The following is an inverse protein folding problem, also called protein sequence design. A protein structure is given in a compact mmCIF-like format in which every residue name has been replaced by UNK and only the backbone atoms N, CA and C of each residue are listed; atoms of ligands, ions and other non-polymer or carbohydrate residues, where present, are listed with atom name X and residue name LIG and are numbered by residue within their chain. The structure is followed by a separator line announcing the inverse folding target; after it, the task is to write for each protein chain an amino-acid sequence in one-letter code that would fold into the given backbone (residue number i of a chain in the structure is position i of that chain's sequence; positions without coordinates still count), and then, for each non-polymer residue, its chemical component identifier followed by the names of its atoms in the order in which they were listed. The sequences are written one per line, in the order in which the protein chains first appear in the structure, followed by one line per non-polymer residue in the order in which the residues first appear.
data_IF_484527327399
#
_entry.id   IF_484527327399
#
_cell.length_a   1.000
_cell.length_b   1.000
_cell.length_c   1.000
_cell.angle_alpha   90.00
_cell.angle_beta   90.00
_cell.angle_gamma   90.00
#
_symmetry.space_group_name_H-M   'P 1'
#
loop_
_entity.id
_entity.type
_entity.pdbx_description
1 polymer ?
#
# COMPACT_ATOMS: atom_id res chain seq x y z
N UNK A 1 37.93 -0.80 -15.24
CA UNK A 1 36.55 0.12 -15.18
C UNK A 1 36.38 -0.42 -13.64
N UNK A 2 36.12 0.63 -13.02
CA UNK A 2 35.15 0.91 -11.02
C UNK A 2 34.01 0.48 -11.30
N UNK A 3 33.25 -0.52 -10.30
CA UNK A 3 31.88 -0.72 -10.32
C UNK A 3 31.24 0.70 -9.52
N UNK A 4 30.24 0.80 -10.41
CA UNK A 4 29.60 1.59 -9.68
C UNK A 4 28.43 1.23 -8.55
N UNK A 5 28.69 1.30 -6.75
CA UNK A 5 27.83 1.14 -6.05
C UNK A 5 26.30 2.22 -6.06
N UNK A 6 25.21 0.75 -6.29
CA UNK A 6 23.85 1.85 -5.80
C UNK A 6 23.41 1.56 -4.49
N UNK A 7 23.76 2.60 -3.86
CA UNK A 7 23.27 3.31 -2.28
C UNK A 7 21.86 2.96 -2.14
N UNK A 8 21.08 1.93 -2.01
CA UNK A 8 19.72 1.93 -2.04
C UNK A 8 19.23 2.39 -0.18
N UNK A 9 20.14 2.71 0.58
CA UNK A 9 19.80 3.37 1.44
C UNK A 9 19.54 4.93 1.47
N UNK A 10 20.72 4.72 1.15
CA UNK A 10 20.74 6.73 0.76
C UNK A 10 19.96 7.28 -0.41
N UNK A 11 19.40 6.61 -1.47
CA UNK A 11 18.22 6.19 -2.50
C UNK A 11 16.66 6.41 -1.68
N UNK A 12 16.66 5.53 -0.65
CA UNK A 12 15.58 5.56 0.03
C UNK A 12 15.30 6.95 1.02
N UNK A 13 16.09 7.00 1.86
CA UNK A 13 16.27 8.15 2.24
C UNK A 13 15.76 9.52 1.39
N UNK A 14 16.27 10.19 0.22
CA UNK A 14 16.48 10.59 -0.42
C UNK A 14 14.68 10.71 -1.13
N UNK A 15 14.23 9.58 -1.58
CA UNK A 15 12.79 9.88 -2.03
C UNK A 15 11.51 9.90 -0.93
N UNK A 16 12.38 8.98 0.36
CA UNK A 16 10.83 9.86 1.15
C UNK A 16 11.09 11.38 1.74
N UNK A 17 11.89 11.97 1.69
CA UNK A 17 12.73 13.34 2.17
C UNK A 17 11.55 14.11 0.70
N UNK A 18 11.83 13.59 -0.61
CA UNK A 18 10.96 14.50 -1.33
C UNK A 18 9.05 13.73 -0.96
N UNK A 19 9.00 12.65 -0.97
CA UNK A 19 7.84 12.18 -0.85
C UNK A 19 7.41 13.78 0.27
N UNK A 20 7.59 13.57 1.31
CA UNK A 20 7.38 14.10 2.45
C UNK A 20 7.03 15.89 2.21
N UNK A 21 8.03 16.18 1.46
CA UNK A 21 7.78 17.55 0.78
C UNK A 21 6.54 17.47 -0.19
N UNK A 22 6.22 16.59 -0.43
CA UNK A 22 4.93 16.61 -1.85
C UNK A 22 3.77 16.72 -1.10
N UNK A 23 3.82 15.57 -0.26
CA UNK A 23 2.73 15.33 1.45
C UNK A 23 2.34 16.86 1.82
N UNK A 24 3.17 17.51 2.16
CA UNK A 24 3.23 18.83 3.15
C UNK A 24 2.54 20.07 1.81
N UNK A 25 3.02 19.93 0.57
CA UNK A 25 2.41 20.60 -0.60
C UNK A 25 0.78 19.82 -0.78
N UNK A 26 0.62 19.03 -0.69
CA UNK A 26 -0.71 18.98 -0.83
C UNK A 26 -1.94 19.29 0.13
N UNK A 27 -0.80 18.75 1.49
CA UNK A 27 -1.58 19.57 2.72
C UNK A 27 -2.21 20.61 3.18
N UNK A 28 -1.60 21.68 2.33
CA UNK A 28 -1.56 22.85 2.39
C UNK A 28 -2.53 23.24 1.33
N UNK A 29 -2.71 22.16 0.54
CA UNK A 29 -3.78 22.60 -0.57
C UNK A 29 -5.83 21.95 -0.17
N UNK A 30 -5.22 21.01 1.55
CA UNK A 30 -6.65 20.75 1.86
C UNK A 30 -6.57 19.35 1.86
N UNK A 31 -5.37 18.59 1.35
CA UNK A 31 -5.38 17.54 0.84
C UNK A 31 -4.44 16.76 1.61
N UNK A 32 -4.13 16.02 2.36
CA UNK A 32 -3.64 14.83 2.77
C UNK A 32 -4.24 13.48 2.62
N UNK A 33 -2.89 13.16 1.54
CA UNK A 33 -3.04 11.83 0.96
C UNK A 33 -2.57 10.58 2.39
N UNK A 34 -3.91 9.43 2.35
CA UNK A 34 -3.94 8.44 2.87
C UNK A 34 -3.75 7.38 2.16
N UNK A 35 -3.25 6.73 3.08
CA UNK A 35 -2.95 4.66 3.32
C UNK A 35 -3.56 3.66 3.96
N UNK A 36 -4.27 3.34 3.93
CA UNK A 36 -5.05 1.72 4.68
C UNK A 36 -3.77 0.64 4.68
N UNK A 37 -3.52 -0.10 5.62
CA UNK A 37 -2.32 -1.45 5.34
C UNK A 37 -3.32 -1.81 6.46
N UNK A 38 -3.52 -3.25 5.57
CA UNK A 38 -4.72 -4.46 6.16
C UNK A 38 -3.80 -5.16 6.38
N UNK A 39 -3.41 -5.96 7.67
CA UNK A 39 -3.14 -7.25 7.95
C UNK A 39 -4.11 -8.11 8.40
N UNK A 40 -4.09 -9.36 7.82
CA UNK A 40 -4.86 -10.51 8.99
C UNK A 40 -3.94 -11.43 8.94
N UNK A 41 -4.08 -12.01 10.37
CA UNK A 41 -2.86 -13.09 11.10
C UNK A 41 -2.11 -12.48 11.80
N UNK A 42 -0.84 -13.28 12.01
CA UNK A 42 0.25 -12.61 12.90
C UNK A 42 1.74 -13.24 12.38
N UNK A 43 1.94 -13.41 11.30
CA UNK A 43 2.92 -13.62 10.59
C UNK A 43 3.63 -13.01 11.20
N UNK A 44 5.27 -13.33 11.78
CA UNK A 44 6.04 -12.10 12.22
C UNK A 44 6.93 -11.24 11.01
N UNK A 45 7.28 -11.84 9.67
CA UNK A 45 7.44 -10.87 8.88
C UNK A 45 6.90 -9.97 8.33
N UNK A 46 5.47 -10.72 8.02
CA UNK A 46 4.71 -9.28 8.17
C UNK A 46 3.98 -8.33 8.84
N UNK A 47 4.36 -8.68 9.96
CA UNK A 47 4.14 -7.71 11.24
C UNK A 47 5.66 -6.37 10.72
N UNK A 48 6.58 -6.79 10.38
CA UNK A 48 7.92 -6.10 10.44
C UNK A 48 7.16 -5.06 9.00
N UNK A 49 7.10 -5.42 7.95
CA UNK A 49 6.60 -4.77 7.13
C UNK A 49 5.77 -3.95 6.78
N UNK A 50 4.34 -4.02 8.27
CA UNK A 50 3.61 -3.48 7.85
C UNK A 50 3.84 -2.21 8.95
N UNK A 51 4.74 -2.36 10.10
CA UNK A 51 5.23 -1.63 11.30
C UNK A 51 6.41 -0.23 10.79
N UNK A 52 7.26 -1.34 9.52
CA UNK A 52 8.03 -0.61 9.08
C UNK A 52 7.58 0.70 7.85
N UNK A 53 6.22 -0.10 7.23
CA UNK A 53 5.69 0.84 6.26
C UNK A 53 4.61 2.05 6.66
N UNK A 54 3.81 1.68 8.12
CA UNK A 54 3.55 2.89 8.92
C UNK A 54 4.42 3.74 9.42
N UNK A 55 5.28 3.29 9.86
CA UNK A 55 6.29 4.47 10.39
C UNK A 55 6.71 5.33 9.49
N UNK A 56 6.93 4.86 7.86
CA UNK A 56 7.45 5.39 7.19
C UNK A 56 6.40 6.61 6.63
N UNK A 57 4.94 6.39 6.07
CA UNK A 57 4.08 6.98 6.46
C UNK A 57 4.04 8.32 7.28
N UNK A 58 3.68 7.88 8.48
CA UNK A 58 3.84 8.83 9.42
C UNK A 58 4.77 9.67 9.17
N UNK A 59 5.93 9.28 9.25
CA UNK A 59 7.33 10.45 9.04
C UNK A 59 6.96 10.99 7.92
N UNK A 60 6.38 10.61 6.85
CA UNK A 60 6.39 11.38 5.58
C UNK A 60 5.04 12.47 5.60
N UNK A 61 4.48 12.11 7.17
CA UNK A 61 2.91 13.09 7.04
C UNK A 61 1.93 12.89 6.39
N UNK A 62 2.28 11.60 6.15
CA UNK A 62 0.38 11.15 5.29
C UNK A 62 -0.30 10.76 6.27
N UNK A 63 -1.69 10.37 6.07
CA UNK A 63 -3.09 10.11 7.05
C UNK A 63 -2.60 8.34 6.71
N UNK A 64 -1.85 7.87 7.76
CA UNK A 64 -2.05 6.31 7.87
C UNK A 64 -2.68 5.49 8.83
N UNK A 65 -3.28 4.66 7.93
CA UNK A 65 -4.73 3.82 8.38
C UNK A 65 -4.01 2.57 8.69
N UNK A 66 -3.69 1.98 9.77
CA UNK A 66 -3.36 0.28 10.03
C UNK A 66 -4.59 -0.46 10.63
N UNK A 67 -4.54 -1.33 10.13
CA UNK A 67 -5.55 -1.84 10.70
C UNK A 67 -5.02 -3.61 11.14
N UNK A 68 -5.37 -4.30 11.46
CA UNK A 68 -4.92 -5.67 12.12
C UNK A 68 -6.17 -6.79 12.31
N UNK A 69 -6.23 -7.75 11.61
CA UNK A 69 -7.00 -8.87 12.01
C UNK A 69 -6.84 -9.87 12.34
N UNK A 70 -7.93 -10.89 13.71
CA UNK A 70 -7.02 -11.94 14.08
C UNK A 70 -7.12 -13.24 12.33
N UNK A 71 -6.15 -14.16 12.61
CA UNK A 71 -6.09 -15.05 11.73
C UNK A 71 -7.35 -15.90 11.05
N UNK A 72 -8.57 -16.28 11.88
CA UNK A 72 -9.68 -16.58 11.82
C UNK A 72 -10.90 -15.50 11.68
N UNK A 73 -10.43 -14.27 11.15
CA UNK A 73 -11.36 -13.29 10.44
C UNK A 73 -11.73 -14.13 8.90
N UNK A 74 -13.03 -14.17 8.82
CA UNK A 74 -13.53 -14.49 7.36
C UNK A 74 -13.32 -13.66 5.75
N UNK A 75 -13.12 -14.08 4.84
CA UNK A 75 -12.64 -13.55 3.61
C UNK A 75 -14.08 -12.64 3.40
N UNK A 76 -15.19 -12.81 3.37
CA UNK A 76 -16.42 -11.69 3.52
C UNK A 76 -16.68 -10.58 4.25
N UNK A 77 -16.18 -11.04 5.51
CA UNK A 77 -15.70 -9.74 6.69
C UNK A 77 -14.66 -9.01 5.72
N UNK A 78 -13.67 -9.00 5.31
CA UNK A 78 -12.28 -8.35 4.97
C UNK A 78 -12.80 -7.95 3.76
N UNK A 79 -13.55 -8.56 2.30
CA UNK A 79 -14.17 -7.88 1.51
C UNK A 79 -15.07 -6.97 1.80
N UNK A 80 -15.99 -6.62 2.34
CA UNK A 80 -16.78 -6.10 3.45
C UNK A 80 -15.98 -4.94 3.82
N UNK A 81 -14.66 -4.82 4.55
CA UNK A 81 -13.88 -3.76 4.91
C UNK A 81 -13.07 -3.00 3.74
N UNK A 82 -12.68 -4.15 2.83
CA UNK A 82 -12.41 -3.16 1.67
C UNK A 82 -13.35 -2.32 1.04
N UNK A 83 -14.46 -2.83 0.83
CA UNK A 83 -15.71 -1.92 0.27
C UNK A 83 -15.58 -0.82 0.93
N UNK A 84 -15.68 -0.85 2.16
CA UNK A 84 -15.45 0.90 2.79
C UNK A 84 -14.46 1.36 2.69
N UNK A 85 -13.58 1.11 2.63
CA UNK A 85 -11.64 1.66 2.57
C UNK A 85 -12.26 2.57 0.96
N UNK A 86 -12.64 1.58 -0.16
CA UNK A 86 -12.70 2.39 -1.52
C UNK A 86 -13.43 2.95 -1.64
N UNK A 87 -14.60 3.26 -0.64
CA UNK A 87 -15.25 4.47 -0.77
C UNK A 87 -15.11 5.87 0.60
N UNK A 88 -13.81 5.64 0.99
CA UNK A 88 -13.97 6.58 2.55
C UNK A 88 -12.70 7.25 0.87
N UNK A 89 -13.33 8.54 1.44
CA UNK A 89 -12.86 9.79 0.50
C UNK A 89 -11.19 10.48 1.62
N UNK A 90 -10.72 9.99 2.29
CA UNK A 90 -9.57 10.22 3.54
C UNK A 90 -8.68 9.25 2.78
N UNK A 91 -8.87 7.81 2.22
CA UNK A 91 -8.11 7.18 2.04
C UNK A 91 -7.68 6.85 0.24
N UNK A 92 -6.61 7.21 0.12
CA UNK A 92 -6.37 7.59 -1.75
C UNK A 92 -5.57 6.37 -2.03
N UNK A 93 -4.69 5.19 -1.18
CA UNK A 93 -4.38 4.12 -1.52
C UNK A 93 -5.10 3.23 -0.15
N UNK A 94 -4.72 1.78 -0.76
CA UNK A 94 -5.18 0.53 0.03
C UNK A 94 -3.91 -0.35 -0.13
N UNK A 95 -3.63 -1.27 0.70
CA UNK A 95 -2.93 -2.41 0.56
C UNK A 95 -3.09 -3.52 1.31
N UNK A 96 -3.51 -4.48 1.23
CA UNK A 96 -3.54 -6.14 1.86
C UNK A 96 -1.90 -6.45 2.13
N UNK A 97 -1.53 -6.82 2.72
CA UNK A 97 -0.45 -7.28 3.08
C UNK A 97 -0.56 -8.81 2.89
N UNK A 98 0.16 -9.45 1.82
CA UNK A 98 0.25 -10.92 1.82
C UNK A 98 1.33 -11.49 2.50
N UNK A 99 1.22 -13.09 2.70
CA UNK A 99 0.30 -13.59 2.43
C UNK A 99 -1.08 -13.73 3.74
N UNK A 100 -2.13 -13.86 2.54
CA UNK A 100 -3.34 -13.81 3.62
C UNK A 100 -3.40 -15.38 4.16
N UNK A 101 -4.66 -15.87 5.04
CA UNK A 101 -4.76 -16.84 5.75
C UNK A 101 -5.02 -17.64 4.43
N UNK A 102 -5.44 -19.18 4.44
CA UNK A 102 -5.23 -20.16 3.57
C UNK A 102 -6.55 -20.42 3.36
N UNK A 103 -7.35 -20.00 3.72
CA UNK A 103 -8.76 -19.99 3.78
C UNK A 103 -9.37 -18.55 2.89
N UNK A 104 -8.62 -17.86 2.34
CA UNK A 104 -9.16 -16.80 1.79
C UNK A 104 -8.41 -16.40 0.66
N UNK A 105 -9.02 -16.09 -0.52
CA UNK A 105 -8.98 -16.32 -1.96
C UNK A 105 -7.82 -15.13 -2.40
N UNK A 106 -7.07 -14.68 -2.79
CA UNK A 106 -5.79 -13.20 -2.49
C UNK A 106 -5.75 -12.91 -4.01
N UNK A 107 -6.26 -13.24 -4.60
CA UNK A 107 -6.51 -12.91 -6.06
C UNK A 107 -7.65 -12.08 -5.75
N UNK A 108 -9.04 -12.72 -5.39
CA UNK A 108 -10.18 -12.49 -4.77
C UNK A 108 -10.47 -10.82 -4.30
N UNK A 109 -9.19 -10.82 -3.22
CA UNK A 109 -9.29 -9.76 -2.35
C UNK A 109 -8.12 -8.49 -2.84
N UNK A 110 -7.66 -9.48 -3.42
CA UNK A 110 -6.51 -8.00 -4.52
C UNK A 110 -7.81 -7.09 -5.51
N UNK A 111 -8.58 -8.01 -6.11
CA UNK A 111 -9.49 -7.50 -7.01
C UNK A 111 -10.76 -6.38 -6.80
N UNK A 112 -10.83 -6.97 -5.23
CA UNK A 112 -12.04 -5.91 -4.78
C UNK A 112 -11.40 -4.98 -4.12
N UNK A 113 -10.24 -4.43 -4.38
CA UNK A 113 -9.51 -3.19 -4.27
C UNK A 113 -9.81 -2.42 -5.76
N UNK A 114 -10.01 -1.40 -5.10
CA UNK A 114 -10.63 -0.09 -6.36
C UNK A 114 -9.24 0.06 -7.17
N UNK A 115 -8.91 -0.37 -8.70
CA UNK A 115 -7.77 -0.04 -9.20
C UNK A 115 -7.19 1.03 -8.65
N UNK A 116 -7.86 2.69 -8.70
CA UNK A 116 -7.35 3.70 -8.25
C UNK A 116 -6.32 3.82 -6.75
N UNK A 117 -7.04 3.20 -6.21
CA UNK A 117 -6.09 2.69 -4.31
C UNK A 117 -5.41 1.62 -4.69
N UNK A 118 -5.25 0.77 -5.73
CA UNK A 118 -4.31 0.03 -5.52
C UNK A 118 -2.51 0.32 -5.89
N UNK A 119 -2.10 0.38 -4.36
CA UNK A 119 -0.47 0.78 -4.18
C UNK A 119 0.36 -0.31 -4.85
N UNK A 120 0.06 -1.15 -4.51
CA UNK A 120 0.36 -2.54 -4.97
C UNK A 120 1.24 -2.65 -6.48
N UNK A 121 -0.11 -2.63 -7.24
CA UNK A 121 -0.19 -2.47 -8.61
C UNK A 121 -0.48 -4.33 -9.08
N UNK A 122 -0.78 -4.92 -8.34
CA UNK A 122 -1.70 -6.45 -8.38
C UNK A 122 -3.18 -6.55 -8.72
N UNK A 123 -3.87 -5.66 -9.05
CA UNK A 123 -5.09 -5.46 -9.81
C UNK A 123 -4.66 -5.68 -11.04
N UNK A 124 -5.99 -6.54 -11.69
CA UNK A 124 -5.58 -6.73 -13.05
C UNK A 124 -5.53 -5.53 -14.14
N UNK A 125 -6.27 -5.12 -13.97
CA UNK A 125 -6.25 -3.56 -14.76
C UNK A 125 -4.76 -2.90 -14.14
N UNK A 126 -4.07 -3.12 -13.39
CA UNK A 126 -2.94 -2.16 -13.16
C UNK A 126 -1.77 -3.02 -13.72
N UNK A 127 -1.95 -4.19 -13.70
CA UNK A 127 -1.02 -5.20 -14.23
C UNK A 127 -0.65 -5.21 -15.77
N UNK A 128 -2.63 -5.05 -16.24
CA UNK A 128 -2.49 -5.04 -17.96
C UNK A 128 -1.81 -4.01 -18.25
N UNK A 129 -2.36 -2.66 -17.72
CA UNK A 129 -1.37 -1.79 -17.97
C UNK A 129 -0.45 -1.35 -17.95
N UNK A 130 0.15 -1.92 -17.08
CA UNK A 130 1.64 -1.85 -17.03
C UNK A 130 2.07 -2.72 -18.49
N UNK A 131 1.67 -3.93 -18.45
CA UNK A 131 2.15 -4.83 -19.41
C UNK A 131 2.14 -4.08 -21.39
N UNK A 132 0.77 -3.55 -21.76
CA UNK A 132 0.52 -2.42 -22.27
C UNK A 132 1.38 -1.43 -22.62
N UNK A 133 2.74 -0.96 -21.43
CA UNK A 133 3.06 0.70 -21.88
C UNK A 133 2.37 1.61 -21.23
N UNK A 134 0.92 1.52 -20.53
CA UNK A 134 0.73 2.63 -20.07
C UNK A 134 0.05 2.54 -19.07
N UNK A 135 1.23 2.46 -18.33
CA UNK A 135 0.74 2.22 -16.34
C UNK A 135 0.48 3.48 -15.57
N UNK A 136 -0.64 3.03 -15.20
CA UNK A 136 -1.27 3.93 -13.91
C UNK A 136 -0.30 3.74 -12.66
N UNK A 137 0.09 3.59 -12.24
CA UNK A 137 0.95 2.57 -11.03
C UNK A 137 1.74 1.90 -11.93
N UNK A 138 3.43 2.22 -10.98
CA UNK A 138 4.30 1.70 -11.04
C UNK A 138 5.01 1.94 -9.60
N UNK A 139 4.69 0.30 -8.92
CA UNK A 139 4.94 0.06 -7.90
C UNK A 139 6.63 -0.01 -7.92
N UNK A 140 7.45 -0.48 -6.77
CA UNK A 140 8.70 -0.88 -7.21
C UNK A 140 9.03 -2.42 -6.95
N UNK A 141 8.00 -2.87 -6.56
CA UNK A 141 7.81 -4.70 -6.47
C UNK A 141 7.45 -5.46 -7.85
#
# INVERSE_FOLDING_TARGET
MTARIIDGAALSLRIREEVAQRVATLAAKGTRPGLAVVLVGADPASQVYVRNKVAACEKAGLHSVKEQYPADMTEAELLARIAVLNQDPTIHGILVQLPLPKHMDAHKVIEAISAEKDVDGFHISNAGLLMTGQPLFRPCT
#
